data_IF_381258284772
#
_entry.id   IF_381258284772
#
_cell.length_a   1.000
_cell.length_b   1.000
_cell.length_c   1.000
_cell.angle_alpha   90.00
_cell.angle_beta   90.00
_cell.angle_gamma   90.00
#
_symmetry.space_group_name_H-M   'P 1'
#
loop_
_entity.id
_entity.type
_entity.pdbx_description
1 polymer ?
#
# COMPACT_ATOMS: atom_id res chain seq x y z
N UNK A 1 0.13 -12.23 -23.29
CA UNK A 1 -0.03 -11.68 -22.12
C UNK A 1 -0.93 -10.03 -21.87
N UNK A 2 -1.45 -9.40 -21.05
CA UNK A 2 -1.46 -8.02 -21.26
C UNK A 2 -0.27 -7.73 -20.39
N UNK A 3 0.86 -6.44 -21.15
CA UNK A 3 1.20 -5.78 -20.45
C UNK A 3 1.17 -5.44 -19.06
N UNK A 4 1.97 -5.41 -18.00
CA UNK A 4 1.33 -4.47 -17.13
C UNK A 4 2.22 -3.31 -16.63
N UNK A 5 1.64 -2.59 -16.33
CA UNK A 5 2.11 -1.18 -15.71
C UNK A 5 2.25 -0.75 -14.24
N UNK A 6 3.56 -0.52 -13.63
CA UNK A 6 3.46 -0.23 -12.59
C UNK A 6 3.91 1.36 -12.57
N UNK A 7 3.18 1.88 -11.86
CA UNK A 7 3.53 3.18 -11.41
C UNK A 7 4.33 3.42 -9.98
N UNK A 8 5.48 4.51 -10.10
CA UNK A 8 5.49 4.64 -8.33
C UNK A 8 5.41 6.16 -8.07
N UNK A 9 5.46 5.90 -7.09
CA UNK A 9 4.49 6.81 -5.91
C UNK A 9 5.65 7.60 -5.16
N UNK A 10 6.00 8.87 -5.24
CA UNK A 10 7.01 9.65 -3.92
C UNK A 10 6.22 10.05 -3.01
N UNK A 11 5.96 9.83 -1.87
CA UNK A 11 5.76 9.68 -0.59
C UNK A 11 6.23 11.31 0.38
N UNK A 12 5.40 12.21 -0.02
CA UNK A 12 6.24 13.54 0.47
C UNK A 12 6.10 13.34 2.54
N UNK A 13 7.39 13.18 2.82
CA UNK A 13 7.50 12.99 4.38
C UNK A 13 7.82 14.47 5.32
N UNK A 14 8.27 15.31 4.52
CA UNK A 14 8.70 16.64 4.62
C UNK A 14 8.50 17.35 6.12
N UNK A 15 6.95 16.96 6.25
CA UNK A 15 6.53 17.80 7.66
C UNK A 15 7.36 16.60 8.90
N UNK A 16 7.69 15.30 8.68
CA UNK A 16 8.24 14.60 9.15
C UNK A 16 10.09 14.80 9.39
N UNK A 17 10.11 15.19 8.42
CA UNK A 17 12.14 15.86 8.39
C UNK A 17 12.17 16.91 9.08
N UNK A 18 11.42 17.82 9.32
CA UNK A 18 11.41 18.99 9.63
C UNK A 18 12.32 20.30 9.04
N UNK A 19 13.05 19.98 7.79
CA UNK A 19 14.23 20.67 7.66
C UNK A 19 13.78 20.98 5.67
N UNK A 20 13.13 21.54 5.15
CA UNK A 20 12.56 22.02 4.12
C UNK A 20 13.95 21.43 3.12
N UNK A 21 15.03 22.11 2.91
CA UNK A 21 16.16 21.66 1.90
C UNK A 21 16.71 20.51 2.33
N UNK A 22 16.60 19.70 3.54
CA UNK A 22 16.91 18.54 3.34
C UNK A 22 15.81 17.50 3.00
N UNK A 23 14.94 17.72 2.81
CA UNK A 23 13.32 17.43 2.33
C UNK A 23 13.73 17.21 1.28
N UNK A 24 13.84 18.53 -0.02
CA UNK A 24 14.19 18.32 -1.08
C UNK A 24 15.45 17.52 -1.62
N UNK A 25 16.41 17.51 -0.77
CA UNK A 25 17.52 16.94 -1.20
C UNK A 25 17.16 15.76 -1.13
N UNK A 26 16.54 15.23 -0.31
CA UNK A 26 15.92 13.29 0.35
C UNK A 26 15.34 13.18 -1.16
N UNK A 27 13.82 14.24 -1.33
CA UNK A 27 13.14 13.75 -3.01
C UNK A 27 14.45 13.31 -4.03
N UNK A 28 15.19 14.30 -4.23
CA UNK A 28 16.03 14.39 -5.55
C UNK A 28 16.74 13.17 -5.44
N UNK A 29 17.31 12.77 -4.10
CA UNK A 29 18.03 11.44 -4.03
C UNK A 29 17.12 10.56 -4.66
N UNK A 30 16.17 10.40 -4.16
CA UNK A 30 15.12 8.95 -4.66
C UNK A 30 14.35 8.91 -6.13
N UNK A 31 14.41 10.19 -6.75
CA UNK A 31 14.27 10.61 -8.04
C UNK A 31 15.24 9.80 -8.83
N UNK A 32 16.41 10.48 -8.68
CA UNK A 32 17.45 10.17 -9.18
C UNK A 32 18.31 8.40 -8.86
N UNK A 33 17.88 8.37 -8.30
CA UNK A 33 18.30 6.58 -7.84
C UNK A 33 16.95 5.79 -8.44
N UNK A 34 16.23 5.94 -8.08
CA UNK A 34 14.48 5.14 -9.03
C UNK A 34 14.99 5.05 -10.86
N UNK A 35 14.94 6.54 -10.79
CA UNK A 35 15.66 6.53 -12.50
C UNK A 35 16.44 5.90 -13.03
N UNK A 36 17.98 5.63 -12.43
CA UNK A 36 18.20 4.20 -12.89
C UNK A 36 17.48 3.03 -12.90
N UNK A 37 17.48 2.69 -14.31
CA UNK A 37 16.17 1.12 -14.57
C UNK A 37 14.94 1.45 -14.27
N UNK A 38 14.10 2.33 -13.35
CA UNK A 38 13.18 2.61 -13.87
C UNK A 38 12.52 3.35 -14.90
N UNK A 39 11.79 3.80 -15.86
CA UNK A 39 11.36 4.14 -17.06
C UNK A 39 9.85 4.88 -17.04
N UNK A 40 9.10 4.19 -16.14
CA UNK A 40 7.42 4.30 -16.07
C UNK A 40 6.90 5.85 -15.06
N UNK A 41 5.89 6.14 -14.90
CA UNK A 41 5.33 7.57 -14.57
C UNK A 41 5.74 7.52 -12.75
N UNK A 42 6.42 8.71 -12.96
CA UNK A 42 6.55 8.58 -10.58
C UNK A 42 5.64 9.53 -10.04
N UNK A 43 4.98 9.27 -9.57
CA UNK A 43 3.67 10.71 -9.21
C UNK A 43 4.46 11.36 -7.66
N UNK A 44 3.88 11.77 -7.06
CA UNK A 44 4.80 13.15 -5.99
C UNK A 44 3.47 13.76 -5.38
N UNK A 45 3.15 12.89 -3.96
CA UNK A 45 1.95 13.67 -3.17
C UNK A 45 2.20 13.77 -1.67
N UNK A 46 1.09 14.09 -0.85
CA UNK A 46 1.42 14.05 0.69
C UNK A 46 0.82 13.06 1.26
N UNK A 47 -0.30 12.67 0.58
CA UNK A 47 -0.46 11.33 1.73
C UNK A 47 -1.14 10.00 0.13
N UNK A 48 -0.94 8.92 1.00
CA UNK A 48 -0.64 7.59 0.28
C UNK A 48 -2.41 7.65 -0.88
N UNK A 49 -3.41 8.19 -0.25
CA UNK A 49 -4.89 8.11 -1.09
C UNK A 49 -4.72 9.29 -2.07
N UNK A 50 -3.79 10.17 -2.36
CA UNK A 50 -3.49 11.18 -3.60
C UNK A 50 -2.84 10.80 -4.55
N UNK A 51 -1.85 9.79 -4.26
CA UNK A 51 -1.07 8.75 -5.01
C UNK A 51 -1.79 8.09 -5.81
N UNK A 52 -2.54 7.15 -4.89
CA UNK A 52 -3.64 5.74 -5.62
C UNK A 52 -4.51 6.77 -6.55
N UNK A 53 -5.07 7.74 -5.86
CA UNK A 53 -6.14 8.34 -7.02
C UNK A 53 -5.33 8.91 -8.06
N UNK A 54 -4.39 9.14 -8.20
CA UNK A 54 -3.44 9.98 -9.46
C UNK A 54 -3.04 8.80 -9.98
N UNK A 55 -2.69 7.06 -9.75
CA UNK A 55 -2.20 6.41 -9.90
C UNK A 55 -3.18 5.71 -10.89
N UNK A 56 -4.35 5.30 -10.65
CA UNK A 56 -5.95 5.65 -10.84
C UNK A 56 -6.13 5.73 -12.07
N UNK A 57 -6.17 7.12 -12.27
CA UNK A 57 -6.72 7.71 -13.12
C UNK A 57 -5.97 7.89 -14.27
N UNK A 58 -4.49 7.45 -13.94
CA UNK A 58 -3.66 7.24 -15.09
C UNK A 58 -3.87 6.02 -16.06
N UNK A 59 -4.85 5.10 -15.18
CA UNK A 59 -4.58 3.52 -15.51
C UNK A 59 -3.68 2.67 -15.25
N UNK A 60 -3.09 2.82 -14.45
CA UNK A 60 -1.67 2.09 -14.13
C UNK A 60 -2.45 0.70 -12.96
N UNK A 61 -1.34 -0.30 -13.26
CA UNK A 61 -2.25 -1.71 -12.82
C UNK A 61 -1.81 -1.68 -11.35
N UNK A 62 -0.46 -1.40 -11.27
CA UNK A 62 -0.04 -1.07 -9.98
C UNK A 62 0.46 0.13 -9.44
N UNK A 63 0.93 0.86 -7.84
CA UNK A 63 1.14 1.25 -7.65
C UNK A 63 1.95 1.00 -6.42
N UNK A 64 4.39 0.85 -6.24
CA UNK A 64 4.99 1.02 -5.57
C UNK A 64 4.70 2.67 -5.28
N UNK A 65 4.82 2.98 -3.44
CA UNK A 65 5.16 3.70 -2.77
C UNK A 65 6.22 3.45 -1.92
N UNK A 66 7.18 4.55 -2.28
CA UNK A 66 8.27 4.92 -1.50
C UNK A 66 8.31 6.43 -0.45
N UNK A 67 8.63 6.94 0.46
CA UNK A 67 8.98 7.69 1.01
C UNK A 67 10.55 8.95 0.39
N UNK A 68 10.00 10.06 0.71
CA UNK A 68 11.52 10.83 0.42
C UNK A 68 12.75 10.29 1.35
N UNK A 69 13.93 10.04 0.13
CA UNK A 69 14.99 9.78 0.89
C UNK A 69 15.26 7.98 0.93
N UNK A 70 14.07 7.08 0.73
CA UNK A 70 14.17 6.08 0.08
C UNK A 70 15.10 5.43 -1.41
N UNK A 71 15.58 4.79 -0.99
CA UNK A 71 16.60 4.12 -2.74
C UNK A 71 16.36 3.02 -2.60
N UNK A 72 16.15 2.38 -3.70
CA UNK A 72 16.23 0.50 -4.39
C UNK A 72 17.77 0.45 -4.41
N UNK A 73 18.16 -0.33 -3.41
CA UNK A 73 19.62 -0.42 -3.05
C UNK A 73 19.41 -1.75 -4.15
N UNK A 74 20.48 -1.89 -5.17
CA UNK A 74 20.92 -3.11 -5.91
C UNK A 74 22.24 -3.55 -5.89
N UNK A 75 22.15 -4.78 -5.19
CA UNK A 75 23.75 -5.48 -5.49
C UNK A 75 24.62 -5.33 -6.49
N UNK A 76 25.51 -4.61 -6.36
CA UNK A 76 26.24 -4.58 -7.82
C UNK A 76 26.90 -5.10 -7.97
N UNK A 77 26.74 -6.73 -6.77
CA UNK A 77 27.80 -8.12 -7.28
C UNK A 77 26.84 -8.37 -8.13
N UNK A 78 27.47 -8.55 -9.07
CA UNK A 78 26.50 -9.36 -10.41
C UNK A 78 26.92 -10.65 -10.16
N UNK A 79 26.05 -11.47 -9.74
CA UNK A 79 26.03 -12.72 -9.57
C UNK A 79 25.46 -12.64 -10.97
N UNK A 80 25.15 -14.10 -12.06
CA UNK A 80 24.70 -14.46 -13.03
C UNK A 80 23.45 -14.46 -13.21
N UNK A 81 22.74 -14.71 -12.13
CA UNK A 81 21.21 -14.76 -11.43
C UNK A 81 20.79 -13.69 -11.36
N UNK A 82 21.46 -12.42 -10.90
CA UNK A 82 20.37 -11.17 -10.21
C UNK A 82 19.65 -10.57 -11.26
N UNK A 83 18.33 -10.62 -10.87
CA UNK A 83 17.38 -10.05 -11.41
C UNK A 83 17.20 -8.76 -11.69
N UNK A 84 17.30 -7.66 -12.63
CA UNK A 84 17.06 -6.17 -12.20
C UNK A 84 15.54 -6.16 -11.41
N UNK A 85 15.72 -5.28 -10.65
CA UNK A 85 14.99 -5.15 -9.50
C UNK A 85 13.24 -4.97 -9.57
N UNK A 86 12.89 -3.86 -10.97
CA UNK A 86 11.93 -4.28 -11.59
C UNK A 86 11.39 -4.71 -12.41
N UNK A 87 12.29 -5.73 -13.54
CA UNK A 87 11.85 -6.84 -13.90
C UNK A 87 11.48 -7.94 -12.64
N UNK A 88 12.12 -8.01 -12.03
CA UNK A 88 11.26 -8.94 -10.49
C UNK A 88 10.14 -8.69 -10.24
N UNK A 89 9.68 -7.13 -10.30
CA UNK A 89 8.30 -6.63 -9.37
C UNK A 89 7.40 -6.93 -10.35
N UNK A 90 7.38 -6.79 -11.64
CA UNK A 90 6.88 -7.16 -12.50
C UNK A 90 6.83 -8.24 -12.76
N UNK A 91 7.64 -9.48 -12.60
CA UNK A 91 7.18 -10.64 -12.55
C UNK A 91 6.38 -11.10 -11.83
N UNK A 92 6.78 -10.59 -10.40
CA UNK A 92 6.04 -10.73 -8.77
C UNK A 92 4.29 -10.80 -9.16
N UNK A 93 3.97 -9.43 -9.96
CA UNK A 93 2.91 -8.70 -9.76
C UNK A 93 2.23 -9.72 -11.00
N UNK A 94 2.71 -10.13 -12.05
CA UNK A 94 2.46 -10.78 -12.81
C UNK A 94 1.80 -11.87 -12.55
N UNK A 95 2.48 -12.72 -11.12
CA UNK A 95 2.31 -14.34 -10.81
C UNK A 95 1.42 -14.03 -9.30
N UNK A 96 1.21 -13.11 -8.61
CA UNK A 96 0.47 -12.97 -7.52
C UNK A 96 -0.82 -12.34 -7.40
N UNK A 97 -1.68 -12.40 -6.69
CA UNK A 97 -2.98 -11.98 -6.66
C UNK A 97 -3.11 -11.65 -5.11
N UNK A 98 -3.09 -9.96 -4.93
CA UNK A 98 -2.95 -9.49 -4.10
C UNK A 98 -3.74 -8.02 -3.77
N UNK A 99 -4.09 -7.38 -2.65
CA UNK A 99 -4.94 -5.87 -2.56
C UNK A 99 -3.53 -5.02 -2.27
N UNK A 100 -3.10 -5.35 -1.95
CA UNK A 100 -1.74 -4.40 -0.88
C UNK A 100 -0.43 -5.30 -0.35
N UNK A 101 0.74 -4.99 -0.79
CA UNK A 101 1.77 -5.94 0.17
C UNK A 101 2.75 -4.67 0.78
N UNK A 102 3.78 -4.77 1.93
CA UNK A 102 4.58 -3.50 2.34
C UNK A 102 4.58 -4.42 3.91
N UNK A 103 5.61 -3.93 4.19
CA UNK A 103 5.75 -4.06 5.88
C UNK A 103 4.34 -3.95 6.76
N UNK A 104 4.78 -5.18 7.45
CA UNK A 104 3.17 -5.20 8.62
C UNK A 104 4.22 -4.51 9.81
N UNK A 105 3.38 -3.42 10.42
CA UNK A 105 3.55 -2.84 11.46
C UNK A 105 2.70 -3.28 12.67
N UNK A 106 3.04 -3.63 13.90
CA UNK A 106 1.89 -3.62 14.90
C UNK A 106 1.99 -2.32 16.13
N UNK A 107 0.86 -2.62 16.95
CA UNK A 107 0.81 -1.32 17.30
C UNK A 107 -0.07 -1.74 18.88
N UNK A 108 0.25 -1.87 19.77
CA UNK A 108 -1.06 -2.24 21.32
C UNK A 108 -2.35 -3.95 20.81
N UNK A 109 -1.78 -3.91 19.96
CA UNK A 109 -2.46 -5.91 19.15
C UNK A 109 -3.25 -5.21 17.91
N UNK A 110 -2.95 -3.49 17.40
CA UNK A 110 -3.37 -3.87 16.54
C UNK A 110 -2.49 -4.22 15.15
N UNK A 111 -2.49 -4.06 13.86
CA UNK A 111 -2.01 -4.55 12.63
C UNK A 111 -2.05 -3.64 11.72
N UNK A 112 -1.18 -2.72 10.92
CA UNK A 112 -1.40 -2.32 9.93
C UNK A 112 -0.18 -2.22 8.94
N UNK A 113 0.07 -1.61 7.76
CA UNK A 113 1.31 -1.36 7.03
C UNK A 113 1.42 0.01 7.29
N UNK A 114 3.30 -0.33 7.34
CA UNK A 114 3.90 0.67 6.83
C UNK A 114 3.48 1.63 5.76
N UNK A 115 3.25 2.79 5.65
CA UNK A 115 2.51 3.47 4.74
C UNK A 115 3.45 4.27 3.51
N UNK A 116 5.06 4.19 3.74
CA UNK A 116 6.29 4.44 3.31
C UNK A 116 6.62 3.33 2.70
N UNK A 117 6.52 2.17 2.50
CA UNK A 117 6.62 1.01 1.80
C UNK A 117 5.59 0.50 1.12
N UNK A 118 4.70 0.30 0.17
CA UNK A 118 3.73 -0.18 -0.58
C UNK A 118 3.59 -0.06 -1.71
N UNK A 119 3.09 -1.88 -2.48
CA UNK A 119 2.65 -1.90 -3.32
C UNK A 119 1.16 -2.31 -3.98
N UNK A 120 0.54 -1.40 -4.25
CA UNK A 120 -0.79 -1.73 -4.44
C UNK A 120 -1.58 -2.09 -5.62
N UNK A 121 -2.70 -3.02 -5.61
CA UNK A 121 -3.27 -3.63 -6.79
C UNK A 121 -4.30 -2.69 -7.11
N UNK A 122 -3.95 -1.32 -7.97
CA UNK A 122 -4.83 -0.43 -8.25
C UNK A 122 -6.06 -0.80 -9.04
N UNK A 123 -6.08 -2.20 -9.83
CA UNK A 123 -7.48 -3.22 -10.32
C UNK A 123 -8.31 -3.48 -8.70
N UNK A 124 -8.06 -4.04 -8.44
CA UNK A 124 -8.34 -4.85 -6.64
C UNK A 124 -9.05 -3.58 -6.49
N UNK A 125 -7.96 -2.62 -5.90
CA UNK A 125 -8.79 -1.47 -5.30
C UNK A 125 -9.79 -0.60 -5.66
N UNK A 126 -9.81 -0.15 -7.14
CA UNK A 126 -10.80 0.26 -7.97
C UNK A 126 -11.92 -0.49 -7.87
N UNK A 127 -11.76 -2.29 -7.85
CA UNK A 127 -13.57 -2.80 -7.96
C UNK A 127 -13.96 -2.72 -6.40
N UNK A 128 -13.08 -2.35 -5.37
CA UNK A 128 -13.52 -2.54 -3.65
C UNK A 128 -13.86 -1.20 -3.92
N UNK A 129 -14.12 -0.06 -4.66
CA UNK A 129 -14.70 1.79 -4.93
C UNK A 129 -13.52 2.73 -4.08
N UNK A 130 -12.08 1.80 -3.88
CA UNK A 130 -11.36 3.40 -3.42
C UNK A 130 -11.42 3.55 -2.08
N UNK A 131 -10.77 2.54 -1.64
CA UNK A 131 -10.94 2.16 0.02
C UNK A 131 -9.80 3.83 0.28
N UNK A 132 -10.03 4.32 1.35
CA UNK A 132 -9.08 5.31 2.22
C UNK A 132 -8.25 5.06 2.84
N UNK A 133 -7.27 4.23 2.36
CA UNK A 133 -5.80 4.09 3.36
C UNK A 133 -5.81 5.14 4.51
N UNK A 134 -5.77 6.49 4.64
CA UNK A 134 -5.61 6.99 6.00
C UNK A 134 -6.87 7.16 6.84
N UNK A 135 -8.03 7.36 6.35
CA UNK A 135 -9.22 6.99 6.89
C UNK A 135 -9.73 6.07 7.76
N UNK A 136 -9.14 4.75 6.98
CA UNK A 136 -8.75 3.44 7.94
C UNK A 136 -8.12 3.70 9.14
N UNK A 137 -7.26 4.46 9.35
CA UNK A 137 -5.97 4.33 10.07
C UNK A 137 -6.40 4.79 11.35
N UNK A 138 -7.38 5.79 11.45
CA UNK A 138 -7.80 6.58 12.22
C UNK A 138 -9.49 6.31 12.68
N UNK A 139 -9.89 5.29 12.35
CA UNK A 139 -11.42 4.76 13.06
C UNK A 139 -11.06 3.85 13.95
N UNK A 140 -11.19 3.95 15.37
CA UNK A 140 -11.35 3.65 16.48
C UNK A 140 -12.02 2.70 16.47
N UNK A 141 -12.51 2.13 15.66
CA UNK A 141 -13.91 0.89 15.34
C UNK A 141 -13.69 0.25 13.94
N UNK A 142 -12.36 0.07 13.48
CA UNK A 142 -12.09 -0.53 12.58
C UNK A 142 -11.96 -2.25 12.78
N UNK A 143 -12.47 -2.73 12.01
CA UNK A 143 -12.52 -4.49 11.46
C UNK A 143 -11.40 -5.08 11.78
N UNK A 144 -11.09 -5.97 13.02
CA UNK A 144 -9.90 -6.51 13.30
C UNK A 144 -10.10 -7.44 12.25
N UNK A 145 -9.17 -7.15 11.43
CA UNK A 145 -7.72 -8.73 10.15
C UNK A 145 -7.75 -9.51 11.16
N UNK A 146 -8.20 -10.42 11.59
CA UNK A 146 -7.59 -11.90 12.12
C UNK A 146 -6.75 -12.66 11.47
N UNK A 147 -5.45 -12.13 11.72
CA UNK A 147 -4.47 -12.90 10.55
C UNK A 147 -4.57 -14.68 11.03
N UNK A 148 -4.87 -15.69 10.82
CA UNK A 148 -4.95 -16.72 11.25
C UNK A 148 -3.70 -17.60 10.16
N UNK A 149 -2.58 -17.77 11.35
CA UNK A 149 -1.64 -18.60 11.09
C UNK A 149 -2.40 -20.18 10.95
N UNK A 150 -1.78 -21.27 9.98
CA UNK A 150 -1.60 -22.70 10.49
C UNK A 150 -0.45 -23.16 11.02
N UNK A 151 -0.68 -24.13 11.12
CA UNK A 151 0.78 -24.99 11.55
C UNK A 151 1.69 -25.31 10.31
N UNK A 152 1.55 -25.06 9.74
CA UNK A 152 2.51 -24.70 8.33
C UNK A 152 2.97 -23.57 8.09
N UNK A 153 2.61 -22.18 9.46
CA UNK A 153 3.23 -21.02 8.80
C UNK A 153 2.60 -20.07 7.44
N UNK A 154 1.85 -20.53 6.61
CA UNK A 154 0.84 -20.18 6.15
C UNK A 154 -0.24 -18.83 6.29
N UNK A 155 0.07 -17.67 5.91
CA UNK A 155 -1.07 -16.30 6.41
C UNK A 155 -2.48 -16.99 5.19
N UNK A 156 -3.76 -16.95 5.95
CA UNK A 156 -4.73 -17.21 5.38
C UNK A 156 -5.66 -15.63 6.06
N UNK A 157 -5.89 -15.18 5.07
CA UNK A 157 -7.07 -13.76 5.35
C UNK A 157 -8.42 -14.02 5.78
N UNK A 158 -9.00 -13.48 6.96
CA UNK A 158 -10.18 -13.70 7.01
C UNK A 158 -10.73 -12.08 7.32
N UNK A 159 -11.73 -11.99 6.27
CA UNK A 159 -12.68 -10.43 6.95
C UNK A 159 -13.56 -11.01 7.01
N UNK A 160 -13.58 -10.57 8.55
CA UNK A 160 -14.83 -10.24 9.53
C UNK A 160 -15.59 -9.36 9.22
N UNK A 161 -16.56 -9.44 8.89
CA UNK A 161 -17.49 -8.13 8.58
C UNK A 161 -18.53 -7.67 9.83
N UNK A 162 -18.15 -7.48 10.96
CA UNK A 162 -18.91 -6.82 12.00
C UNK A 162 -20.33 -6.61 12.12
N UNK A 163 -21.02 -7.16 11.54
CA UNK A 163 -22.63 -7.07 11.21
C UNK A 163 -23.30 -6.18 12.76
N UNK A 164 -23.13 -5.19 12.69
CA UNK A 164 -23.69 -4.13 14.03
C UNK A 164 -25.42 -4.64 13.50
N UNK A 165 -25.66 -5.57 14.59
CA UNK A 165 -27.02 -5.58 14.36
C UNK A 165 -27.79 -5.11 16.17
N UNK A 166 -27.79 -4.41 16.57
CA UNK A 166 -28.19 -3.71 17.86
C UNK A 166 -29.43 -2.87 17.48
N UNK A 167 -30.74 -3.39 16.39
CA UNK A 167 -32.07 -3.17 16.86
C UNK A 167 -32.71 -3.15 18.22
N UNK A 168 -33.36 -2.58 18.93
CA UNK A 168 -34.04 -2.63 20.27
C UNK A 168 -35.49 -3.31 19.76
N UNK A 169 -35.88 -4.35 20.71
CA UNK A 169 -36.71 -5.22 20.40
C UNK A 169 -37.95 -3.70 20.73
N UNK A 170 -39.28 -3.77 19.61
CA UNK A 170 -40.18 -3.05 19.77
C UNK A 170 -41.12 -3.40 20.98
N UNK A 171 -41.28 -2.94 22.22
CA UNK A 171 -42.58 -2.86 23.03
C UNK A 171 -43.76 -2.69 22.10
N UNK A 172 -44.74 -4.35 22.21
CA UNK A 172 -45.76 -3.95 22.01
C UNK A 172 -46.47 -3.88 23.09
N UNK A 173 -46.90 -2.65 23.41
CA UNK A 173 -47.98 -2.50 24.80
C UNK A 173 -49.59 -2.75 23.89
N UNK A 174 -49.98 -3.96 24.69
CA UNK A 174 -51.84 -4.32 24.35
C UNK A 174 -52.05 -3.69 25.66
N UNK A 175 -53.16 -2.97 26.08
CA UNK A 175 -54.57 -2.72 26.98
C UNK A 175 -55.76 -3.39 26.59
N UNK A 176 -56.30 -3.94 27.78
CA UNK A 176 -57.64 -4.48 27.96
C UNK A 176 -58.61 -2.92 27.93
#
# INVERSE_FOLDING_TARGET
MSEIHIALGLLNISAQIGDAPAAEMLRGLSLAWTRYGYQEEVFDANSVDALLHAAAAANFDYLFILPYGFVIAESWQVREDSLDFYAALHAWCAATEFLVAGPITAVENQYGFDLGCLLVNLKAYRQLGGIDFEAAAFSASTPTCTVIRDDEGTIRELASATHDHDSPPATTTTAP
#
